data_IF_214124400067
#
_entry.id   IF_214124400067
#
_cell.length_a   1.000
_cell.length_b   1.000
_cell.length_c   1.000
_cell.angle_alpha   90.00
_cell.angle_beta   90.00
_cell.angle_gamma   90.00
#
_symmetry.space_group_name_H-M   'P 1'
#
loop_
_entity.id
_entity.type
_entity.pdbx_description
1 polymer ?
#
# COMPACT_ATOMS: atom_id res chain seq x y z
N UNK A 1 13.85 7.18 17.41
CA UNK A 1 13.58 8.03 17.61
C UNK A 1 12.32 8.50 16.25
N UNK A 2 13.13 7.36 15.03
CA UNK A 2 12.63 7.18 13.88
C UNK A 2 10.05 6.71 14.41
N UNK A 3 10.37 6.07 15.10
CA UNK A 3 8.92 5.81 15.45
C UNK A 3 7.74 6.38 16.02
N UNK A 4 8.56 7.40 16.68
CA UNK A 4 7.72 8.82 16.62
C UNK A 4 7.01 9.06 16.14
N UNK A 5 8.21 9.59 14.64
CA UNK A 5 7.84 10.41 13.59
C UNK A 5 6.92 9.84 13.07
N UNK A 6 7.34 8.37 12.69
CA UNK A 6 5.84 7.37 11.85
C UNK A 6 4.53 7.72 12.41
N UNK A 7 4.44 7.36 13.99
CA UNK A 7 3.42 7.45 14.66
C UNK A 7 2.79 8.88 14.68
N UNK A 8 3.26 9.84 14.36
CA UNK A 8 2.83 11.23 14.52
C UNK A 8 2.15 11.35 12.75
N UNK A 9 2.62 11.03 11.92
CA UNK A 9 2.36 11.20 10.12
C UNK A 9 1.58 10.08 10.44
N UNK A 10 1.37 8.70 10.57
CA UNK A 10 -0.16 7.70 10.82
C UNK A 10 -1.46 8.55 10.24
N UNK A 11 -1.86 9.19 11.01
CA UNK A 11 -3.16 9.59 10.86
C UNK A 11 -3.35 10.69 9.40
N UNK A 12 -2.36 11.31 9.33
CA UNK A 12 -3.05 12.57 7.80
C UNK A 12 -2.26 11.28 6.91
N UNK A 13 -1.75 10.57 6.60
CA UNK A 13 -1.40 9.65 5.85
C UNK A 13 -2.61 8.51 5.69
N UNK A 14 -2.47 8.03 6.69
CA UNK A 14 -3.73 7.23 6.23
C UNK A 14 -5.16 7.61 5.69
N UNK A 15 -5.25 8.70 6.21
CA UNK A 15 -6.73 9.47 5.38
C UNK A 15 -6.33 9.86 4.23
N UNK A 16 -5.46 10.50 3.80
CA UNK A 16 -5.13 11.22 2.82
C UNK A 16 -5.17 10.00 1.66
N UNK A 17 -4.83 8.50 2.36
CA UNK A 17 -4.79 7.28 1.05
C UNK A 17 -6.07 6.93 1.31
N UNK A 18 -6.88 6.85 2.06
CA UNK A 18 -8.82 6.46 2.30
C UNK A 18 -9.01 7.34 1.46
N UNK A 19 -8.97 8.56 1.37
CA UNK A 19 -9.59 9.34 0.64
C UNK A 19 -9.52 9.13 -0.79
N UNK A 20 -7.88 8.90 -1.37
CA UNK A 20 -7.70 8.74 -2.39
C UNK A 20 -8.06 7.17 -3.24
N UNK A 21 -8.45 6.62 -2.38
CA UNK A 21 -8.37 5.02 -2.39
C UNK A 21 -9.74 4.63 -1.87
N UNK A 22 -10.48 5.14 -1.38
CA UNK A 22 -11.19 4.60 -1.06
C UNK A 22 -12.11 3.73 -0.76
N UNK A 23 -10.67 3.02 0.41
CA UNK A 23 -10.56 2.04 0.86
C UNK A 23 -9.55 2.39 1.71
N UNK A 24 -10.29 2.02 3.21
CA UNK A 24 -9.36 2.22 4.23
C UNK A 24 -8.33 1.14 4.89
N UNK A 25 -8.97 -0.23 4.61
CA UNK A 25 -8.25 -1.20 4.66
C UNK A 25 -6.55 -1.15 4.13
N UNK A 26 -7.15 -1.06 2.48
CA UNK A 26 -6.02 -0.87 2.06
C UNK A 26 -4.68 0.69 2.05
N UNK A 27 -5.21 1.67 3.00
CA UNK A 27 -4.85 2.80 3.10
C UNK A 27 -3.75 2.38 4.50
N UNK A 28 -4.60 1.53 5.64
CA UNK A 28 -3.31 1.16 6.69
C UNK A 28 -3.05 0.60 6.55
N UNK A 29 -2.56 -1.10 5.68
CA UNK A 29 -2.35 -2.00 5.02
C UNK A 29 -0.85 -1.02 4.39
N UNK A 30 -1.21 0.13 3.59
CA UNK A 30 -0.25 0.37 2.74
C UNK A 30 1.11 1.27 3.99
N UNK A 31 0.26 1.88 4.82
CA UNK A 31 1.16 2.96 5.69
C UNK A 31 1.40 2.07 6.26
N UNK A 32 1.26 0.60 6.89
CA UNK A 32 2.10 -0.36 7.64
C UNK A 32 3.47 -0.69 6.78
N UNK A 33 3.27 -1.08 5.66
CA UNK A 33 4.09 -1.63 4.97
C UNK A 33 5.06 -0.19 4.43
N UNK A 34 4.63 0.97 4.82
CA UNK A 34 5.37 2.01 4.03
C UNK A 34 6.64 2.44 5.55
N UNK A 35 5.64 2.18 6.69
CA UNK A 35 6.34 2.01 8.36
C UNK A 35 7.37 1.11 8.40
N UNK A 36 7.33 0.33 7.63
CA UNK A 36 8.21 -1.31 7.98
C UNK A 36 9.85 -0.49 7.09
N UNK A 37 9.44 -0.07 5.91
CA UNK A 37 10.37 0.23 4.96
C UNK A 37 11.29 1.04 5.57
N UNK A 38 10.66 2.14 6.34
CA UNK A 38 11.15 3.24 6.59
C UNK A 38 12.20 3.18 7.98
N UNK A 39 11.72 2.26 8.86
CA UNK A 39 12.90 1.39 9.99
C UNK A 39 13.94 1.09 9.10
N UNK A 40 13.83 0.51 7.99
CA UNK A 40 15.25 0.29 7.74
C UNK A 40 16.02 1.47 6.43
N UNK A 41 15.28 2.25 5.93
CA UNK A 41 15.74 2.90 5.29
C UNK A 41 16.08 4.29 5.85
N UNK A 42 15.46 4.82 6.68
CA UNK A 42 15.80 6.05 7.64
C UNK A 42 17.48 6.05 8.36
N UNK A 43 17.33 4.60 8.60
CA UNK A 43 18.85 4.02 9.97
C UNK A 43 20.56 4.55 8.79
N UNK A 44 19.95 4.29 6.81
CA UNK A 44 21.08 4.78 6.02
C UNK A 44 20.96 6.30 5.35
N UNK A 45 19.77 6.33 5.11
CA UNK A 45 19.63 7.99 4.82
C UNK A 45 18.23 8.85 5.27
N UNK A 46 18.16 9.94 6.16
CA UNK A 46 17.22 10.08 6.66
C UNK A 46 16.62 11.46 5.91
N UNK A 47 15.45 10.80 5.64
CA UNK A 47 14.93 11.83 4.55
C UNK A 47 14.46 14.05 5.27
N UNK A 48 14.57 14.42 4.34
CA UNK A 48 13.99 15.95 4.94
C UNK A 48 12.68 15.93 5.40
N UNK A 49 11.82 15.41 4.68
CA UNK A 49 10.34 15.44 5.21
C UNK A 49 9.91 13.88 5.69
N UNK A 50 10.31 13.85 6.16
CA UNK A 50 9.61 12.38 7.47
C UNK A 50 8.26 12.16 6.84
N UNK A 51 7.42 12.20 7.19
CA UNK A 51 5.97 12.51 6.74
C UNK A 51 5.80 12.14 4.92
N UNK A 52 6.38 13.56 3.88
CA UNK A 52 6.07 13.14 2.82
C UNK A 52 6.73 12.33 2.41
N UNK A 53 8.27 11.40 2.83
CA UNK A 53 8.70 10.05 2.46
C UNK A 53 7.55 9.59 2.55
N UNK A 54 6.81 9.24 3.85
CA UNK A 54 5.63 8.31 4.42
C UNK A 54 4.81 8.08 3.25
N UNK A 55 4.54 9.22 3.32
CA UNK A 55 3.11 9.32 2.10
C UNK A 55 3.57 8.63 0.74
N UNK A 56 4.70 9.39 0.13
CA UNK A 56 5.29 8.85 -1.07
C UNK A 56 4.88 7.01 -1.07
N UNK A 57 5.58 7.11 -0.21
CA UNK A 57 6.05 5.62 0.22
C UNK A 57 4.91 4.86 0.05
N UNK A 58 3.88 4.69 0.88
CA UNK A 58 2.70 4.22 1.42
C UNK A 58 1.85 4.19 -0.16
N UNK A 59 1.35 6.02 -0.85
CA UNK A 59 0.73 5.82 -2.24
C UNK A 59 1.03 4.71 -2.88
N UNK A 60 2.67 4.72 -3.07
CA UNK A 60 3.27 3.48 -4.46
C UNK A 60 2.95 1.98 -3.88
N UNK A 61 2.53 2.04 -2.62
CA UNK A 61 2.48 0.53 -2.50
C UNK A 61 0.71 0.33 -2.52
N UNK A 62 0.22 1.06 -1.98
CA UNK A 62 -1.37 0.92 -2.18
C UNK A 62 -1.50 0.93 -3.45
N UNK A 63 -1.27 1.58 -4.41
CA UNK A 63 -1.22 1.65 -6.03
C UNK A 63 -0.98 0.21 -6.64
N UNK A 64 0.42 0.13 -6.04
CA UNK A 64 0.64 -1.71 -6.47
C UNK A 64 0.24 -2.61 -6.20
N UNK A 65 -0.59 -2.52 -5.06
CA UNK A 65 -1.89 -3.94 -4.35
C UNK A 65 -3.27 -3.08 -5.49
N UNK A 66 -3.71 -2.01 -5.70
CA UNK A 66 -4.70 -2.36 -6.45
C UNK A 66 -4.41 -2.68 -7.92
N UNK A 67 -3.48 -2.34 -8.30
CA UNK A 67 -2.92 -2.99 -9.74
C UNK A 67 -2.75 -4.31 -9.90
N UNK A 68 -1.93 -5.22 -8.36
CA UNK A 68 -2.47 -6.76 -8.59
C UNK A 68 -3.59 -7.48 -8.35
N UNK A 69 -4.29 -6.51 -7.33
CA UNK A 69 -5.90 -6.76 -7.97
C UNK A 69 -6.70 -6.24 -8.68
N UNK A 70 -6.35 -5.78 -9.69
CA UNK A 70 -6.79 -5.66 -11.33
C UNK A 70 -6.14 -6.82 -11.84
N UNK A 71 -5.07 -6.85 -11.86
CA UNK A 71 -4.47 -8.01 -12.74
C UNK A 71 -4.61 -9.52 -12.12
N UNK A 72 -5.16 -9.59 -10.98
CA UNK A 72 -5.85 -10.80 -10.71
C UNK A 72 -7.09 -10.83 -10.80
N UNK A 73 -7.57 -10.39 -11.07
CA UNK A 73 -9.38 -10.04 -11.25
C UNK A 73 -9.74 -10.78 -13.10
N UNK A 74 -8.91 -9.82 -13.52
CA UNK A 74 -8.45 -10.26 -15.26
C UNK A 74 -8.33 -11.63 -15.30
N UNK A 75 -7.14 -12.32 -14.78
CA UNK A 75 -7.34 -13.56 -14.76
C UNK A 75 -8.05 -14.38 -14.48
N UNK A 76 -8.52 -14.06 -13.76
CA UNK A 76 -9.77 -15.10 -13.28
C UNK A 76 -10.98 -14.78 -14.18
N UNK A 77 -11.43 -13.65 -15.01
CA UNK A 77 -12.24 -13.80 -15.96
C UNK A 77 -11.38 -14.28 -17.48
N UNK A 78 -10.16 -14.32 -17.44
CA UNK A 78 -9.51 -14.99 -18.78
C UNK A 78 -9.52 -16.21 -18.50
N UNK A 79 -9.76 -17.10 -17.52
CA UNK A 79 -9.91 -18.20 -17.38
C UNK A 79 -10.28 -18.93 -18.13
N UNK A 80 -9.75 -20.23 -19.01
CA UNK A 80 -10.61 -21.16 -19.79
C UNK A 80 -12.39 -21.91 -19.49
N UNK A 81 -13.15 -21.73 -19.64
CA UNK A 81 -14.33 -22.29 -19.67
C UNK A 81 -14.14 -23.55 -18.81
N UNK A 82 -14.58 -24.46 -17.41
CA UNK A 82 -14.43 -25.35 -17.13
C UNK A 82 -14.65 -26.81 -18.60
N UNK A 83 -13.63 -27.83 -18.36
CA UNK A 83 -13.62 -28.73 -19.91
C UNK A 83 -15.20 -29.45 -19.40
N UNK A 84 -16.01 -29.48 -20.58
CA UNK A 84 -17.34 -30.07 -20.07
C UNK A 84 -16.93 -31.13 -19.61
N UNK A 85 -17.70 -31.71 -18.53
CA UNK A 85 -17.86 -32.83 -17.68
C UNK A 85 -18.32 -34.38 -18.76
N UNK A 86 -17.91 -34.96 -19.38
CA UNK A 86 -18.67 -36.08 -19.83
C UNK A 86 -19.48 -36.88 -18.96
N UNK A 87 -21.18 -36.72 -19.32
CA UNK A 87 -21.83 -37.46 -19.10
C UNK A 87 -21.80 -38.91 -19.28
#
# INVERSE_FOLDING_TARGET
MEGRLIQAARGRVVAALAARFRDLDLAEEAFAEAAASAVAAWRRDFPDDPPAWLWRTAYRKALDATRRAATRNKALHDAPAPEPTPE
#
